data_IF_312654971618
#
_entry.id   IF_312654971618
#
_cell.length_a   1.000
_cell.length_b   1.000
_cell.length_c   1.000
_cell.angle_alpha   90.00
_cell.angle_beta   90.00
_cell.angle_gamma   90.00
#
_symmetry.space_group_name_H-M   'P 1'
#
loop_
_entity.id
_entity.type
_entity.pdbx_description
1 polymer ?
#
# COMPACT_ATOMS: atom_id res chain seq x y z
N UNK A 1 -6.50 -0.95 12.13
CA UNK A 1 -5.67 -1.93 12.70
C UNK A 1 -5.09 -2.50 14.34
N UNK A 2 -5.77 -1.61 15.42
CA UNK A 2 -5.45 -1.33 16.78
C UNK A 2 -6.04 -2.67 17.34
N UNK A 3 -7.40 -2.63 16.83
CA UNK A 3 -8.66 -3.74 17.47
C UNK A 3 -8.01 -5.15 16.99
N UNK A 4 -7.13 -5.29 16.37
CA UNK A 4 -6.51 -6.62 15.82
C UNK A 4 -5.84 -7.24 16.79
N UNK A 5 -4.93 -6.83 16.99
CA UNK A 5 -3.93 -7.13 18.23
C UNK A 5 -4.39 -7.50 19.40
N UNK A 6 -5.24 -7.04 20.18
CA UNK A 6 -6.38 -7.96 21.03
C UNK A 6 -7.10 -8.83 20.93
N UNK A 7 -7.44 -9.12 19.72
CA UNK A 7 -8.43 -9.96 18.90
C UNK A 7 -7.45 -11.25 18.98
N UNK A 8 -6.39 -11.06 18.07
CA UNK A 8 -5.54 -11.86 17.99
C UNK A 8 -4.51 -12.20 19.30
N UNK A 9 -4.44 -11.74 20.07
CA UNK A 9 -3.55 -12.30 21.34
C UNK A 9 -4.59 -13.15 21.93
N UNK A 10 -5.83 -12.86 22.41
CA UNK A 10 -7.18 -14.06 22.71
C UNK A 10 -7.22 -14.84 22.21
N UNK A 11 -6.92 -15.07 20.58
CA UNK A 11 -7.25 -16.12 20.19
C UNK A 11 -5.99 -17.18 19.79
N UNK A 12 -4.72 -16.56 20.00
CA UNK A 12 -3.58 -16.99 20.28
C UNK A 12 -3.21 -17.73 21.79
N UNK A 13 -3.86 -17.16 22.52
CA UNK A 13 -3.52 -17.28 24.26
C UNK A 13 -4.45 -18.26 25.09
N UNK A 14 -6.40 -17.92 24.53
CA UNK A 14 -7.12 -19.02 24.87
C UNK A 14 -7.74 -19.50 23.50
N UNK A 15 -7.83 -19.16 22.64
CA UNK A 15 -9.19 -19.97 21.61
C UNK A 15 -8.33 -20.92 21.02
N UNK A 16 -7.04 -20.62 20.69
CA UNK A 16 -5.94 -21.62 19.86
C UNK A 16 -5.86 -23.03 21.03
N UNK A 17 -5.49 -23.21 21.74
CA UNK A 17 -4.97 -24.24 23.14
C UNK A 17 -6.28 -24.99 23.11
N UNK A 18 -7.46 -24.34 23.48
CA UNK A 18 -8.91 -24.95 23.88
C UNK A 18 -9.60 -25.27 22.27
N UNK A 19 -8.88 -24.97 21.11
CA UNK A 19 -9.23 -25.90 20.42
C UNK A 19 -10.85 -25.26 19.51
N UNK A 20 -11.10 -24.25 20.09
CA UNK A 20 -12.49 -24.13 20.30
C UNK A 20 -13.05 -23.30 18.55
N UNK A 21 -11.87 -23.00 17.70
CA UNK A 21 -12.06 -22.92 16.33
C UNK A 21 -10.68 -22.89 15.72
N UNK A 22 -11.01 -22.93 14.18
CA UNK A 22 -9.90 -22.87 13.68
C UNK A 22 -9.16 -21.61 13.15
N UNK A 23 -7.84 -21.64 13.08
CA UNK A 23 -7.24 -20.70 12.61
C UNK A 23 -7.73 -19.40 11.70
N UNK A 24 -7.82 -20.61 10.25
CA UNK A 24 -8.59 -20.43 9.07
C UNK A 24 -9.88 -19.63 9.22
N UNK A 25 -10.47 -20.11 10.36
CA UNK A 25 -11.82 -19.32 10.15
C UNK A 25 -11.82 -18.02 11.23
N UNK A 26 -11.09 -17.85 11.88
CA UNK A 26 -10.07 -16.73 12.48
C UNK A 26 -9.87 -15.89 11.72
N UNK A 27 -9.33 -15.85 10.39
CA UNK A 27 -8.75 -14.61 9.21
C UNK A 27 -9.90 -15.09 8.43
N UNK A 28 -10.74 -15.68 8.38
CA UNK A 28 -11.42 -15.49 7.21
C UNK A 28 -12.71 -14.40 7.67
N UNK A 29 -13.15 -14.89 8.91
CA UNK A 29 -14.47 -13.87 10.02
C UNK A 29 -13.63 -12.44 9.49
N UNK A 30 -12.82 -12.12 10.00
CA UNK A 30 -11.99 -10.97 10.33
C UNK A 30 -11.95 -10.09 8.81
N UNK A 31 -11.69 -11.19 7.77
CA UNK A 31 -11.85 -10.49 6.35
C UNK A 31 -13.45 -10.29 6.08
N UNK A 32 -14.53 -11.05 6.14
CA UNK A 32 -15.27 -10.78 5.93
C UNK A 32 -16.39 -9.85 6.65
N UNK A 33 -16.12 -9.62 7.62
CA UNK A 33 -16.82 -8.66 8.51
C UNK A 33 -16.05 -7.24 8.04
N UNK A 34 -14.91 -7.09 7.30
CA UNK A 34 -14.24 -6.05 6.90
C UNK A 34 -15.51 -5.60 5.79
N UNK A 35 -15.41 -6.48 4.69
CA UNK A 35 -16.10 -5.68 3.15
C UNK A 35 -17.44 -5.39 3.73
N UNK A 36 -17.91 -5.53 4.49
CA UNK A 36 -19.81 -4.50 4.36
C UNK A 36 -19.14 -3.00 4.77
N UNK A 37 -18.20 -3.25 5.78
CA UNK A 37 -17.50 -2.01 6.06
C UNK A 37 -16.74 -1.18 4.60
N UNK A 38 -16.58 -1.65 4.28
CA UNK A 38 -15.57 -1.23 2.86
C UNK A 38 -16.24 -0.64 1.80
N UNK A 39 -17.50 -1.54 1.87
CA UNK A 39 -18.43 -1.25 1.17
C UNK A 39 -19.39 0.04 0.81
N UNK A 40 -19.91 0.41 2.40
CA UNK A 40 -20.07 1.36 3.12
C UNK A 40 -18.82 2.71 2.66
N UNK A 41 -18.04 2.50 3.05
CA UNK A 41 -17.18 3.70 2.87
C UNK A 41 -16.78 3.99 1.64
N UNK A 42 -16.82 2.84 -0.01
CA UNK A 42 -16.59 3.39 -0.83
C UNK A 42 -17.76 3.70 -1.08
N UNK A 43 -19.31 3.86 -1.07
CA UNK A 43 -20.03 4.96 -1.65
C UNK A 43 -19.88 6.15 -1.03
N UNK A 44 -19.62 6.11 0.78
CA UNK A 44 -19.36 7.47 0.59
C UNK A 44 -18.28 8.86 0.49
N UNK A 45 -17.05 7.63 0.47
CA UNK A 45 -15.82 8.45 -0.70
C UNK A 45 -15.85 8.63 -1.94
N UNK A 46 -16.49 7.75 -2.76
CA UNK A 46 -16.97 7.90 -4.22
C UNK A 46 -17.78 9.17 -4.05
N UNK A 47 -19.33 9.27 -3.64
CA UNK A 47 -20.06 10.31 -3.57
C UNK A 47 -19.59 11.72 -2.97
N UNK A 48 -18.41 11.34 -2.03
CA UNK A 48 -17.25 12.65 -1.98
C UNK A 48 -16.73 13.47 -2.96
N UNK A 49 -15.97 12.46 -4.01
CA UNK A 49 -15.05 12.78 -4.56
C UNK A 49 -15.81 12.91 -6.10
N UNK A 50 -16.23 11.96 -6.52
CA UNK A 50 -16.86 11.89 -8.13
C UNK A 50 -17.41 13.17 -8.68
N UNK A 51 -19.00 13.50 -7.40
CA UNK A 51 -19.86 14.56 -7.78
C UNK A 51 -18.93 15.73 -8.07
N UNK A 52 -18.09 16.07 -6.96
CA UNK A 52 -17.37 17.48 -7.44
C UNK A 52 -16.26 17.36 -8.36
N UNK A 53 -15.96 16.20 -9.16
CA UNK A 53 -14.53 16.26 -9.85
C UNK A 53 -15.40 16.12 -11.41
N UNK A 54 -16.21 14.96 -12.03
CA UNK A 54 -16.68 14.65 -12.77
C UNK A 54 -18.26 15.12 -12.89
N UNK A 55 -18.72 15.99 -11.98
CA UNK A 55 -20.22 16.26 -12.54
C UNK A 55 -21.36 15.16 -12.17
N UNK A 56 -22.65 15.29 -12.77
CA UNK A 56 -24.07 14.14 -13.00
C UNK A 56 -23.82 14.17 -14.08
N UNK A 57 -23.24 14.34 -15.40
CA UNK A 57 -23.13 14.35 -16.87
C UNK A 57 -22.76 12.93 -17.44
N UNK A 58 -22.40 12.15 -16.37
CA UNK A 58 -21.96 10.72 -17.07
C UNK A 58 -22.77 9.66 -17.22
N UNK A 59 -22.65 8.97 -18.29
CA UNK A 59 -23.50 7.59 -18.00
C UNK A 59 -23.65 7.10 -16.84
N UNK A 60 -24.75 6.18 -16.88
CA UNK A 60 -24.82 5.12 -15.33
C UNK A 60 -24.05 4.22 -14.97
N UNK A 61 -23.59 3.50 -16.34
CA UNK A 61 -22.14 2.41 -16.24
C UNK A 61 -20.76 2.88 -15.85
N UNK A 62 -20.55 4.43 -16.58
CA UNK A 62 -19.18 4.60 -15.95
C UNK A 62 -19.46 5.34 -14.31
N UNK A 63 -20.42 5.81 -13.88
CA UNK A 63 -20.45 6.02 -12.78
C UNK A 63 -20.21 4.94 -11.77
N UNK A 64 -21.07 3.46 -12.34
CA UNK A 64 -20.69 2.54 -11.23
C UNK A 64 -18.94 1.82 -11.45
N UNK A 65 -18.63 1.75 -12.82
CA UNK A 65 -17.40 1.23 -12.79
C UNK A 65 -16.36 2.31 -12.08
N UNK A 66 -16.64 3.42 -11.79
CA UNK A 66 -15.88 4.63 -10.77
C UNK A 66 -16.25 3.95 -9.64
N UNK A 67 -16.97 3.67 -9.09
CA UNK A 67 -17.40 3.15 -7.71
C UNK A 67 -16.65 1.83 -7.45
N UNK A 68 -17.01 1.02 -8.31
CA UNK A 68 -16.04 -0.05 -8.42
C UNK A 68 -14.75 -0.11 -8.40
N UNK A 69 -14.11 0.68 -9.09
CA UNK A 69 -12.97 1.36 -8.65
C UNK A 69 -12.08 1.31 -7.24
N UNK A 70 -12.91 2.75 -6.77
CA UNK A 70 -12.92 3.04 -5.52
C UNK A 70 -13.43 2.29 -4.36
N UNK A 71 -13.79 1.24 -4.37
CA UNK A 71 -14.49 -0.15 -3.96
C UNK A 71 -13.62 -1.12 -3.56
N UNK A 72 -13.03 -1.20 -4.55
CA UNK A 72 -11.07 -1.94 -5.00
C UNK A 72 -10.15 -1.28 -4.60
N UNK A 73 -10.19 -0.23 -4.55
CA UNK A 73 -8.96 0.47 -3.88
C UNK A 73 -8.88 -0.08 -2.41
N UNK A 74 -10.25 0.22 -1.66
CA UNK A 74 -10.93 0.36 -0.21
C UNK A 74 -10.31 -1.16 0.25
N UNK A 75 -10.99 -2.12 -0.11
CA UNK A 75 -10.37 -3.58 -0.43
C UNK A 75 -9.28 -4.18 -0.70
N UNK A 76 -8.45 -3.58 -1.08
CA UNK A 76 -7.18 -3.79 -1.46
C UNK A 76 -6.45 -3.41 -0.35
N UNK A 77 -6.65 -2.10 -0.19
CA UNK A 77 -5.98 -1.50 1.29
C UNK A 77 -6.08 -2.25 2.61
N UNK A 78 -7.52 -2.85 3.08
CA UNK A 78 -8.08 -3.63 4.26
C UNK A 78 -7.04 -4.93 4.56
N UNK A 79 -7.22 -5.74 2.56
CA UNK A 79 -6.88 -7.02 2.72
C UNK A 79 -5.15 -6.66 2.61
N UNK A 80 -4.22 -5.60 2.22
CA UNK A 80 -3.31 -5.71 2.57
C UNK A 80 -2.61 -5.74 3.94
N UNK A 81 -2.98 -4.80 4.68
CA UNK A 81 -3.13 -4.49 5.89
C UNK A 81 -3.49 -5.70 6.92
N UNK A 82 -3.92 -6.19 6.53
CA UNK A 82 -4.64 -7.28 7.18
C UNK A 82 -3.32 -8.74 6.82
N UNK A 83 -2.79 -8.93 5.53
CA UNK A 83 -1.28 -9.27 5.45
C UNK A 83 -0.66 -9.31 6.12
N UNK A 84 -0.58 -8.27 6.36
CA UNK A 84 1.07 -7.54 6.88
C UNK A 84 0.64 -7.79 8.50
N UNK A 85 -0.23 -7.47 9.06
CA UNK A 85 -0.65 -7.20 10.34
C UNK A 85 -0.93 -9.21 10.81
N UNK A 86 -0.87 -10.11 10.18
CA UNK A 86 -1.12 -10.96 10.28
C UNK A 86 0.17 -11.96 10.57
N UNK A 87 1.20 -11.50 9.78
CA UNK A 87 2.78 -11.62 9.97
C UNK A 87 3.55 -11.31 10.75
N UNK A 88 3.59 -9.73 11.62
CA UNK A 88 4.63 -8.95 12.19
C UNK A 88 3.85 -9.19 13.62
N UNK A 89 4.80 -9.54 14.21
CA UNK A 89 4.75 -9.14 15.70
C UNK A 89 3.90 -7.83 16.13
N UNK A 90 4.62 -6.77 16.01
CA UNK A 90 4.26 -5.33 16.42
C UNK A 90 3.85 -4.83 15.39
N UNK A 91 2.91 -3.65 15.89
CA UNK A 91 1.92 -2.43 14.81
C UNK A 91 2.87 -2.09 14.37
N UNK A 92 4.25 -1.77 14.77
CA UNK A 92 4.90 0.05 14.21
C UNK A 92 6.12 -1.06 13.02
N UNK A 93 6.24 -2.08 12.99
CA UNK A 93 7.12 -2.70 11.99
C UNK A 93 5.93 -2.93 11.06
N UNK A 94 4.83 -3.46 11.23
CA UNK A 94 4.02 -3.45 10.30
C UNK A 94 3.73 -2.14 9.20
N UNK A 95 3.07 -1.14 10.21
CA UNK A 95 2.91 0.09 9.27
C UNK A 95 4.00 0.69 8.47
N UNK A 96 5.34 0.50 9.53
CA UNK A 96 6.39 1.16 8.48
C UNK A 96 6.51 0.35 7.05
N UNK A 97 5.82 -1.16 7.14
CA UNK A 97 6.24 -1.83 6.02
C UNK A 97 5.64 -1.85 5.12
N UNK A 98 3.93 -1.44 5.39
CA UNK A 98 2.92 -0.52 4.82
C UNK A 98 3.32 0.46 3.77
N UNK A 99 3.71 1.33 4.69
CA UNK A 99 4.46 2.72 3.88
C UNK A 99 5.29 2.29 3.10
N UNK A 100 6.62 1.31 3.21
CA UNK A 100 7.16 1.21 2.27
C UNK A 100 6.62 0.85 1.05
N UNK A 101 5.94 -0.37 0.96
CA UNK A 101 5.04 -0.99 0.43
C UNK A 101 4.38 -0.01 -0.82
N UNK A 102 3.47 0.92 0.11
CA UNK A 102 2.88 1.67 -0.58
C UNK A 102 3.66 2.85 -1.40
N UNK A 103 4.50 3.63 -0.93
CA UNK A 103 5.21 4.18 -1.37
C UNK A 103 6.19 3.61 -2.95
N UNK A 104 6.45 2.73 -2.60
CA UNK A 104 7.10 2.15 -3.92
C UNK A 104 5.75 1.60 -5.03
N UNK A 105 5.33 0.96 -5.21
CA UNK A 105 3.80 0.87 -5.39
C UNK A 105 3.00 2.15 -6.13
N UNK A 106 3.64 3.55 -5.38
CA UNK A 106 2.64 4.73 -5.83
C UNK A 106 3.38 5.22 -6.94
N UNK A 107 5.08 5.24 -6.85
CA UNK A 107 5.96 5.87 -6.95
C UNK A 107 6.05 4.83 -8.96
N UNK A 108 5.91 4.01 -9.09
CA UNK A 108 5.59 3.00 -10.55
C UNK A 108 4.34 3.08 -11.16
N UNK A 109 3.50 3.66 -10.62
CA UNK A 109 1.70 4.11 -11.79
C UNK A 109 2.08 4.30 -12.89
N UNK A 110 2.97 5.13 -13.39
CA UNK A 110 2.75 5.43 -14.79
C UNK A 110 2.44 6.80 -14.79
N UNK A 111 1.67 7.13 -13.81
CA UNK A 111 1.31 8.60 -14.02
C UNK A 111 2.62 9.69 -13.58
N UNK A 112 2.86 9.65 -12.57
CA UNK A 112 4.32 10.34 -11.51
C UNK A 112 5.27 10.21 -12.95
N UNK A 113 6.15 9.00 -13.78
CA UNK A 113 6.99 8.75 -14.46
C UNK A 113 6.46 8.02 -15.20
N UNK A 114 6.41 8.65 -16.97
CA UNK A 114 5.74 7.53 -17.88
C UNK A 114 6.83 6.31 -18.05
N UNK A 115 6.28 5.42 -18.45
CA UNK A 115 6.82 4.26 -18.52
C UNK A 115 8.20 4.17 -19.51
N UNK A 116 8.23 5.15 -20.12
CA UNK A 116 9.45 5.36 -21.59
C UNK A 116 10.09 6.28 -20.58
N UNK A 117 10.23 6.79 -19.78
CA UNK A 117 10.86 7.40 -19.55
C UNK A 117 11.88 6.39 -17.93
N UNK A 118 11.07 5.41 -17.76
CA UNK A 118 11.84 4.53 -17.09
C UNK A 118 13.05 3.61 -17.07
N UNK A 119 14.18 3.25 -16.55
CA UNK A 119 14.79 2.48 -17.47
C UNK A 119 14.59 1.05 -16.80
N UNK A 120 15.25 0.32 -17.98
CA UNK A 120 14.57 -0.89 -18.69
C UNK A 120 14.36 -1.72 -17.63
N UNK A 121 15.48 -1.67 -16.52
CA UNK A 121 15.24 -2.97 -15.34
C UNK A 121 13.80 -2.12 -14.52
N UNK A 122 13.84 -1.05 -14.32
CA UNK A 122 12.43 -0.85 -13.80
C UNK A 122 10.97 -1.14 -14.39
N UNK A 123 10.67 -1.45 -15.53
CA UNK A 123 9.72 -1.73 -16.32
C UNK A 123 8.83 -2.88 -15.85
N UNK A 124 9.23 -3.58 -15.01
CA UNK A 124 8.70 -5.21 -13.98
C UNK A 124 8.25 -4.34 -13.17
N UNK A 125 8.40 -3.28 -12.25
CA UNK A 125 7.52 -3.08 -11.30
C UNK A 125 6.23 -1.91 -11.50
N UNK A 126 6.28 -1.56 -12.78
CA UNK A 126 5.00 -0.91 -13.30
C UNK A 126 4.11 -2.06 -13.74
N UNK A 127 4.26 -3.24 -14.17
CA UNK A 127 3.40 -4.23 -14.28
C UNK A 127 3.07 -4.84 -13.08
N UNK A 128 3.58 -4.90 -11.84
CA UNK A 128 3.40 -5.68 -10.69
C UNK A 128 2.92 -4.20 -10.12
N UNK A 129 2.79 -3.27 -10.25
CA UNK A 129 2.12 -2.26 -9.43
C UNK A 129 0.93 -2.40 -9.33
N UNK A 130 0.28 -2.63 -8.61
CA UNK A 130 -1.71 -2.43 -8.92
C UNK A 130 -2.15 -1.03 -9.03
N UNK A 131 -1.55 0.13 -8.51
CA UNK A 131 -1.86 1.54 -8.90
C UNK A 131 -1.51 1.36 -10.24
N UNK A 132 -0.87 1.16 -11.12
CA UNK A 132 -1.12 1.40 -12.29
C UNK A 132 -1.98 0.77 -13.30
N UNK A 133 -2.83 -0.38 -12.54
CA UNK A 133 -4.20 -1.00 -12.80
C UNK A 133 -5.37 0.11 -12.32
N UNK A 134 -4.92 0.66 -10.89
CA UNK A 134 -6.24 1.45 -10.40
C UNK A 134 -6.55 2.63 -11.16
N UNK A 135 -5.03 3.63 -11.43
CA UNK A 135 -4.75 4.93 -12.18
C UNK A 135 -5.67 4.34 -13.52
N UNK A 136 -4.74 3.79 -14.35
CA UNK A 136 -5.33 3.22 -15.56
C UNK A 136 -6.65 2.94 -15.76
N UNK A 137 -7.59 2.51 -14.97
CA UNK A 137 -8.62 2.14 -14.56
C UNK A 137 -9.75 3.78 -14.13
N UNK A 138 -9.10 4.37 -12.98
CA UNK A 138 -9.37 5.75 -13.07
C UNK A 138 -9.37 6.65 -14.02
N UNK A 139 -8.36 6.91 -14.39
CA UNK A 139 -7.80 7.94 -15.98
C UNK A 139 -8.88 7.72 -16.62
N UNK A 140 -8.45 6.60 -17.08
CA UNK A 140 -9.21 5.56 -18.08
C UNK A 140 -11.16 5.38 -18.64
N UNK A 141 -11.01 5.48 -17.38
CA UNK A 141 -12.47 5.99 -16.97
C UNK A 141 -13.56 7.19 -17.33
N UNK A 142 -12.85 7.64 -16.26
CA UNK A 142 -13.12 9.30 -15.73
C UNK A 142 -13.30 10.31 -17.47
N UNK A 143 -11.76 10.24 -18.23
CA UNK A 143 -11.57 11.39 -18.77
C UNK A 143 -11.64 10.57 -20.29
N UNK A 144 -12.61 10.00 -20.21
CA UNK A 144 -13.00 9.22 -21.88
C UNK A 144 -13.50 9.58 -22.82
N UNK A 145 -13.16 10.20 -23.49
CA UNK A 145 -13.32 10.94 -24.91
C UNK A 145 -13.70 12.41 -24.67
N UNK A 146 -12.93 12.91 -23.35
CA UNK A 146 -12.93 14.46 -23.04
C UNK A 146 -12.71 15.45 -23.84
N UNK A 147 -13.25 16.25 -24.43
CA UNK A 147 -12.61 17.76 -25.10
C UNK A 147 -12.00 18.36 -24.34
N UNK A 148 -10.30 18.59 -24.97
CA UNK A 148 -9.36 19.46 -24.38
C UNK A 148 -9.44 20.56 -25.07
N UNK A 149 -9.45 21.94 -24.02
CA UNK A 149 -9.69 23.12 -24.75
C UNK A 149 -8.17 23.39 -24.22
N UNK A 150 -7.17 24.03 -25.08
CA UNK A 150 -6.23 24.63 -24.45
C UNK A 150 -6.02 25.98 -24.08
N UNK A 151 -5.94 26.28 -22.65
CA UNK A 151 -5.64 27.67 -21.85
C UNK A 151 -4.85 28.76 -22.78
N UNK A 152 -4.86 29.94 -22.57
CA UNK A 152 -4.20 31.12 -23.87
C UNK A 152 -2.46 30.73 -24.05
N UNK A 153 -2.21 30.29 -22.53
CA UNK A 153 -0.88 29.84 -23.10
C UNK A 153 -0.09 28.28 -22.86
N UNK A 154 -0.96 27.85 -23.26
CA UNK A 154 -0.83 26.61 -24.32
C UNK A 154 -0.59 26.20 -25.43
N UNK A 155 -1.37 27.20 -26.35
CA UNK A 155 -0.90 26.75 -27.88
C UNK A 155 0.27 26.84 -28.19
N UNK A 156 0.87 26.07 -29.14
CA UNK A 156 2.34 26.35 -29.95
C UNK A 156 1.91 27.45 -30.90
N UNK A 157 2.13 29.12 -30.73
CA UNK A 157 2.25 30.45 -31.48
C UNK A 157 3.24 30.42 -32.48
N UNK A 158 3.00 30.55 -33.86
CA UNK A 158 4.00 30.41 -35.01
C UNK A 158 3.08 31.59 -36.13
N UNK A 159 3.94 31.77 -37.29
CA UNK A 159 3.04 32.90 -38.37
C UNK A 159 3.28 31.54 -39.37
N UNK A 160 1.89 31.70 -40.12
CA UNK A 160 1.95 31.03 -41.56
C UNK A 160 2.69 31.83 -42.69
N UNK A 161 3.17 31.07 -43.60
CA UNK A 161 3.96 31.85 -44.87
C UNK A 161 2.67 33.17 -45.51
N UNK A 162 3.54 33.63 -45.98
CA UNK A 162 3.06 35.31 -46.90
C UNK A 162 1.78 34.45 -47.68
N UNK A 163 0.55 34.52 -47.87
CA UNK A 163 -0.55 35.04 -48.32
C UNK A 163 -1.34 33.68 -48.38
N UNK A 164 -0.74 32.67 -46.71
CA UNK A 164 -1.86 31.84 -46.67
C UNK A 164 -2.34 31.99 -45.34
N UNK A 165 -3.70 31.05 -45.06
CA UNK A 165 -4.48 31.61 -43.86
C UNK A 165 -4.02 30.38 -42.60
N UNK A 166 -3.79 30.80 -40.87
CA UNK A 166 -3.24 29.47 -40.30
C UNK A 166 -4.04 28.13 -41.01
N UNK A 167 -5.40 28.05 -41.32
CA UNK A 167 -6.20 27.16 -41.62
C UNK A 167 -5.47 26.35 -42.85
N UNK A 168 -5.39 26.89 -43.68
CA UNK A 168 -4.31 26.53 -45.40
C UNK A 168 -2.92 26.04 -44.90
N UNK A 169 -2.35 26.73 -44.20
CA UNK A 169 -1.32 26.15 -43.71
C UNK A 169 -0.47 24.47 -43.32
N UNK A 170 -2.33 24.73 -42.25
CA UNK A 170 -2.49 23.68 -40.65
C UNK A 170 -3.24 22.74 -42.00
N UNK A 171 -3.69 22.74 -42.71
CA UNK A 171 -4.63 21.96 -43.60
C UNK A 171 -4.07 20.08 -43.88
N UNK A 172 -2.83 19.97 -44.76
CA UNK A 172 -2.06 19.20 -44.87
C UNK A 172 -1.32 17.92 -43.59
N UNK A 173 -1.07 19.36 -42.48
CA UNK A 173 -0.51 18.68 -41.28
C UNK A 173 -1.77 17.75 -40.18
N UNK A 174 -3.15 18.59 -40.25
CA UNK A 174 -4.30 17.95 -39.37
C UNK A 174 -4.78 17.12 -40.56
N UNK A 175 -4.38 16.84 -41.87
CA UNK A 175 -5.23 15.93 -42.70
C UNK A 175 -3.98 14.18 -42.74
N UNK A 176 -2.59 14.42 -42.23
CA UNK A 176 -1.84 13.88 -41.99
C UNK A 176 -1.75 12.93 -40.94
N UNK A 177 -2.96 13.41 -39.65
CA UNK A 177 -2.96 12.46 -38.95
C UNK A 177 -2.49 13.35 -37.54
N UNK A 178 -2.02 15.03 -37.56
CA UNK A 178 -1.51 15.33 -36.58
C UNK A 178 -2.66 15.35 -35.15
N UNK A 179 -2.56 15.29 -34.06
CA UNK A 179 -3.64 14.91 -32.49
C UNK A 179 -4.46 16.07 -32.46
N UNK A 180 -3.66 17.34 -32.46
CA UNK A 180 -4.14 18.34 -32.01
C UNK A 180 -5.21 19.35 -33.28
N UNK A 181 -5.51 20.56 -32.77
CA UNK A 181 -6.87 21.56 -33.43
C UNK A 181 -6.40 22.22 -33.02
N UNK A 182 -6.89 23.24 -34.34
CA UNK A 182 -6.19 24.84 -34.50
C UNK A 182 -7.72 25.64 -33.79
N UNK A 183 -6.90 26.93 -33.16
CA UNK A 183 -8.17 27.56 -32.68
C UNK A 183 -8.72 28.60 -33.48
N UNK A 184 -7.48 29.61 -34.54
CA UNK A 184 -7.95 30.18 -35.26
C UNK A 184 -7.89 30.36 -36.54
N UNK A 185 -8.70 29.61 -37.56
CA UNK A 185 -8.73 28.96 -38.87
C UNK A 185 -8.51 30.18 -40.11
N UNK A 186 -8.91 31.13 -39.59
CA UNK A 186 -9.22 32.23 -40.70
C UNK A 186 -8.06 33.38 -39.93
N UNK A 187 -7.41 33.54 -39.18
CA UNK A 187 -6.05 34.07 -39.07
C UNK A 187 -4.53 34.52 -39.75
N UNK A 188 -3.68 35.02 -40.48
CA UNK A 188 -2.86 35.38 -40.96
C UNK A 188 -1.87 35.65 -40.34
N UNK A 189 -1.64 35.80 -39.07
CA UNK A 189 -0.74 35.76 -38.07
C UNK A 189 -1.14 35.24 -36.88
N UNK A 190 -0.40 35.05 -35.77
CA UNK A 190 -0.33 34.22 -34.45
C UNK A 190 -1.21 32.98 -34.36
N UNK A 191 -1.31 32.17 -35.63
CA UNK A 191 -1.33 30.98 -35.52
C UNK A 191 -1.71 30.36 -34.26
N UNK A 192 -2.78 29.72 -33.64
CA UNK A 192 -2.56 29.15 -32.51
C UNK A 192 -3.14 27.69 -32.10
N UNK A 193 -2.24 26.74 -32.55
CA UNK A 193 -2.16 25.32 -32.25
C UNK A 193 -2.47 24.71 -30.73
N UNK A 194 -3.25 23.69 -30.57
CA UNK A 194 -3.63 23.24 -29.44
C UNK A 194 -2.91 21.75 -29.81
N UNK A 195 -1.79 21.02 -28.98
CA UNK A 195 -1.45 19.99 -29.75
C UNK A 195 -2.13 18.90 -29.51
N UNK A 196 -3.09 18.69 -28.35
CA UNK A 196 -4.10 17.92 -28.00
C UNK A 196 -5.51 18.14 -28.25
N UNK A 197 -6.07 17.46 -28.84
CA UNK A 197 -7.81 17.78 -28.86
C UNK A 197 -8.71 17.14 -27.79
N UNK A 198 -7.91 15.70 -27.64
CA UNK A 198 -8.85 14.77 -26.60
C UNK A 198 -8.05 14.16 -25.34
N UNK A 199 -8.46 14.18 -24.29
CA UNK A 199 -7.89 13.56 -22.82
C UNK A 199 -7.01 11.93 -23.69
N UNK A 200 -7.81 10.97 -24.25
CA UNK A 200 -7.34 10.04 -24.65
C UNK A 200 -5.91 10.17 -25.15
N UNK A 201 -5.66 11.08 -26.18
CA UNK A 201 -4.36 11.32 -26.48
C UNK A 201 -3.37 11.79 -25.34
N UNK A 202 -3.29 12.06 -24.10
CA UNK A 202 -3.02 12.57 -23.41
C UNK A 202 -2.26 10.77 -22.32
N UNK A 203 -3.89 10.34 -22.15
CA UNK A 203 -3.35 9.34 -21.61
C UNK A 203 -2.64 8.10 -22.15
N UNK A 204 -2.65 7.98 -23.52
CA UNK A 204 -1.50 6.97 -24.68
C UNK A 204 -0.36 7.34 -24.18
N UNK A 205 -0.13 8.45 -23.75
CA UNK A 205 2.08 7.98 -23.57
C UNK A 205 1.87 7.81 -22.13
N UNK A 206 1.55 7.73 -21.23
CA UNK A 206 1.00 6.67 -20.17
C UNK A 206 0.72 4.94 -20.28
N UNK A 207 0.68 4.27 -21.46
CA UNK A 207 -0.19 3.08 -21.36
C UNK A 207 -1.37 3.14 -21.33
N UNK A 208 -2.03 4.03 -21.18
CA UNK A 208 -3.47 4.27 -20.40
C UNK A 208 -4.61 4.03 -21.81
N UNK A 209 -5.17 2.76 -21.73
CA UNK A 209 -6.36 2.72 -23.32
C UNK A 209 -7.37 2.45 -22.42
N UNK A 210 -8.52 3.58 -22.62
CA UNK A 210 -9.84 3.30 -22.42
C UNK A 210 -10.56 2.33 -22.61
N UNK A 211 -9.99 1.84 -23.76
CA UNK A 211 -10.67 -0.08 -23.92
C UNK A 211 -10.00 -0.48 -22.66
N UNK A 212 -9.14 -0.88 -22.07
CA UNK A 212 -8.47 -1.19 -21.12
C UNK A 212 -9.39 -1.53 -19.53
N UNK A 213 -10.48 -0.55 -19.44
CA UNK A 213 -11.20 -0.81 -18.44
C UNK A 213 -11.26 -2.02 -17.58
N UNK A 214 -12.18 -2.67 -18.45
CA UNK A 214 -12.84 -4.29 -17.54
C UNK A 214 -11.79 -5.04 -17.37
N UNK A 215 -10.80 -4.76 -18.01
CA UNK A 215 -9.10 -5.62 -18.03
C UNK A 215 -8.94 -5.34 -16.77
N UNK A 216 -8.25 -4.10 -16.58
CA UNK A 216 -7.92 -3.41 -15.10
C UNK A 216 -8.94 -3.61 -13.97
N UNK A 217 -9.63 -3.66 -14.25
CA UNK A 217 -11.23 -4.08 -13.06
C UNK A 217 -10.97 -5.42 -12.82
N UNK A 218 -10.65 -6.50 -13.70
CA UNK A 218 -10.53 -8.07 -13.58
C UNK A 218 -9.20 -8.14 -12.51
N UNK A 219 -8.01 -7.50 -13.03
CA UNK A 219 -7.17 -7.67 -12.50
C UNK A 219 -6.95 -7.31 -11.07
N UNK A 220 -7.29 -6.28 -10.96
CA UNK A 220 -7.10 -5.58 -9.41
C UNK A 220 -8.10 -6.56 -8.34
N UNK A 221 -9.08 -7.22 -9.05
CA UNK A 221 -9.81 -8.62 -7.84
C UNK A 221 -8.84 -9.68 -8.19
N UNK A 222 -8.12 -9.93 -8.95
CA UNK A 222 -7.04 -11.09 -9.04
C UNK A 222 -6.10 -10.15 -7.65
N UNK A 223 -5.74 -9.43 -7.63
CA UNK A 223 -4.93 -8.74 -6.56
C UNK A 223 -5.39 -9.05 -5.10
N UNK A 224 -6.92 -8.46 -4.93
CA UNK A 224 -7.27 -8.96 -3.59
C UNK A 224 -7.35 -10.49 -3.32
N UNK A 225 -8.15 -10.95 -4.04
CA UNK A 225 -7.98 -12.60 -3.88
C UNK A 225 -6.46 -12.94 -3.57
N UNK A 226 -5.26 -12.53 -4.32
CA UNK A 226 -3.90 -12.75 -3.98
C UNK A 226 -3.58 -12.13 -2.18
N UNK A 227 -4.00 -10.95 -1.95
CA UNK A 227 -3.54 -10.58 -0.47
C UNK A 227 -4.60 -11.51 0.71
N UNK A 228 -5.57 -12.03 0.15
CA UNK A 228 -6.66 -13.22 1.53
C UNK A 228 -5.53 -14.05 1.28
N UNK A 229 -5.11 -14.56 0.23
CA UNK A 229 -4.11 -15.70 -0.24
C UNK A 229 -2.92 -15.86 0.81
N UNK A 230 -2.15 -14.53 0.60
CA UNK A 230 -1.25 -14.31 1.12
C UNK A 230 -1.52 -14.00 2.64
N UNK A 231 -2.74 -13.52 3.13
CA UNK A 231 -2.91 -13.24 4.19
C UNK A 231 -2.86 -15.19 4.84
N UNK A 232 -3.64 -15.79 4.43
CA UNK A 232 -3.67 -17.18 4.95
C UNK A 232 -2.33 -17.86 4.86
N UNK A 233 -1.49 -18.05 3.87
CA UNK A 233 -0.05 -18.69 3.82
C UNK A 233 0.82 -18.06 4.76
N UNK A 234 0.68 -16.67 5.14
CA UNK A 234 1.75 -16.12 5.30
C UNK A 234 1.34 -16.19 7.32
N UNK A 235 0.08 -16.22 7.11
CA UNK A 235 0.17 -16.84 8.93
C UNK A 235 0.22 -18.12 9.51
N UNK A 236 -0.10 -19.35 8.34
CA UNK A 236 0.12 -20.45 8.29
C UNK A 236 1.84 -20.57 8.39
N UNK A 237 2.75 -20.02 7.66
CA UNK A 237 4.29 -20.39 7.90
C UNK A 237 4.79 -19.86 9.41
N UNK A 238 4.03 -18.34 9.73
CA UNK A 238 4.73 -17.63 10.30
C UNK A 238 4.83 -18.13 11.75
N UNK A 239 3.58 -18.50 12.13
CA UNK A 239 2.28 -18.70 13.12
C UNK A 239 2.28 -19.94 13.70
N UNK A 240 1.64 -20.76 12.07
CA UNK A 240 1.03 -21.76 12.41
C UNK A 240 2.72 -22.86 12.32
N UNK A 241 3.57 -23.16 11.43
CA UNK A 241 4.38 -23.95 11.52
C UNK A 241 5.39 -23.46 11.73
N UNK A 242 5.74 -22.16 12.87
CA UNK A 242 6.43 -21.51 12.72
C UNK A 242 7.95 -21.33 12.69
N UNK A 243 8.01 -21.43 11.55
CA UNK A 243 8.97 -20.65 10.63
C UNK A 243 10.33 -19.68 11.23
N UNK A 244 11.18 -20.21 12.24
CA UNK A 244 12.22 -19.36 13.25
C UNK A 244 13.25 -19.45 11.75
N UNK A 245 13.75 -18.18 11.74
CA UNK A 245 14.94 -17.60 10.51
C UNK A 245 16.05 -18.28 11.54
N UNK A 246 15.79 -18.82 12.69
CA UNK A 246 16.94 -19.27 13.66
C UNK A 246 16.81 -20.93 13.31
N UNK A 247 16.26 -21.58 12.62
CA UNK A 247 16.52 -22.89 12.47
C UNK A 247 17.01 -22.96 11.35
N UNK A 248 17.54 -21.90 10.17
CA UNK A 248 17.89 -21.43 8.97
C UNK A 248 19.58 -20.91 8.90
N UNK A 249 19.54 -20.47 10.40
CA UNK A 249 21.35 -20.37 10.83
C UNK A 249 21.62 -21.56 11.39
N UNK A 250 22.29 -22.55 10.52
CA UNK A 250 23.52 -23.53 11.02
C UNK A 250 23.67 -22.54 11.88
N UNK A 251 24.15 -23.45 13.34
CA UNK A 251 25.34 -22.92 14.36
C UNK A 251 26.77 -23.06 13.58
N UNK A 252 27.49 -22.12 13.35
CA UNK A 252 28.79 -21.88 13.14
C UNK A 252 29.02 -22.67 14.00
N UNK A 253 30.18 -23.46 13.93
CA UNK A 253 31.22 -24.30 14.98
C UNK A 253 31.99 -23.03 15.83
N UNK A 254 31.52 -23.15 16.48
CA UNK A 254 32.06 -21.97 17.96
C UNK A 254 33.19 -22.84 18.07
N UNK A 255 34.44 -22.43 17.61
CA UNK A 255 35.81 -22.54 18.35
C UNK A 255 35.78 -23.05 19.66
N UNK A 256 36.73 -23.80 20.30
CA UNK A 256 36.61 -24.08 21.82
C UNK A 256 36.82 -22.65 22.78
N UNK A 257 37.08 -21.35 22.29
CA UNK A 257 37.09 -20.62 22.93
C UNK A 257 35.77 -20.05 23.54
N UNK A 258 35.10 -19.47 23.31
CA UNK A 258 33.33 -19.44 23.02
C UNK A 258 33.05 -19.93 24.64
N UNK A 259 32.98 -21.15 24.68
CA UNK A 259 32.79 -21.85 25.88
C UNK A 259 33.20 -21.34 27.13
N UNK A 260 34.60 -21.18 27.41
CA UNK A 260 35.53 -20.68 27.93
C UNK A 260 34.72 -19.63 28.92
N UNK A 261 34.53 -18.59 27.69
CA UNK A 261 33.88 -17.36 28.43
C UNK A 261 32.53 -17.30 28.65
N UNK A 262 31.85 -17.88 28.13
CA UNK A 262 30.36 -18.22 28.81
C UNK A 262 30.35 -18.99 30.39
N UNK A 263 31.24 -20.22 30.25
CA UNK A 263 31.58 -20.20 31.71
C UNK A 263 31.94 -19.80 32.97
N UNK A 264 32.51 -18.86 32.40
CA UNK A 264 33.06 -17.56 33.56
C UNK A 264 31.99 -16.54 33.84
N UNK A 265 31.44 -16.61 32.64
CA UNK A 265 30.52 -15.35 32.64
C UNK A 265 28.93 -15.69 33.68
N UNK A 266 29.27 -16.81 33.57
CA UNK A 266 27.73 -18.01 33.86
C UNK A 266 28.66 -18.04 35.59
N UNK A 267 29.85 -18.76 36.24
CA UNK A 267 30.60 -18.56 37.29
C UNK A 267 30.60 -16.87 38.28
N UNK A 268 30.94 -16.16 37.30
CA UNK A 268 31.04 -14.77 38.16
C UNK A 268 29.48 -14.13 38.44
N UNK A 269 28.75 -14.59 37.66
CA UNK A 269 26.95 -14.11 38.32
C UNK A 269 26.83 -15.13 38.90
N UNK A 270 26.78 -16.19 39.41
CA UNK A 270 26.57 -17.12 40.27
C UNK A 270 27.33 -16.85 41.78
N UNK A 271 28.30 -16.47 41.76
CA UNK A 271 29.33 -15.96 42.83
C UNK A 271 28.54 -14.12 43.70
N UNK A 272 28.59 -13.72 42.39
CA UNK A 272 27.35 -12.26 43.09
C UNK A 272 26.63 -12.58 43.45
N UNK A 273 25.51 -13.61 43.08
CA UNK A 273 24.26 -13.99 43.43
C UNK A 273 24.07 -14.32 44.95
N UNK A 274 25.40 -15.48 45.30
CA UNK A 274 26.22 -15.87 46.22
C UNK A 274 26.61 -14.54 47.15
N UNK A 275 27.16 -14.10 47.43
CA UNK A 275 27.55 -12.91 47.75
C UNK A 275 26.56 -12.06 48.05
N UNK A 276 25.44 -12.20 47.35
CA UNK A 276 24.38 -10.89 47.96
C UNK A 276 23.39 -11.38 48.78
N UNK A 277 23.06 -12.55 48.71
CA UNK A 277 22.00 -13.46 49.29
C UNK A 277 22.85 -13.47 50.84
N UNK A 278 24.07 -13.84 51.11
CA UNK A 278 24.78 -13.66 51.92
C UNK A 278 25.00 -13.07 52.75
N UNK A 279 24.71 -11.53 52.34
CA UNK A 279 25.10 -10.16 52.92
C UNK A 279 23.75 -9.65 53.49
N UNK A 280 22.72 -10.10 52.15
CA UNK A 280 21.44 -10.30 52.78
C UNK A 280 21.12 -10.69 54.20
N UNK A 281 21.13 -12.19 54.20
CA UNK A 281 20.99 -12.80 55.64
C UNK A 281 21.91 -12.26 56.87
N UNK A 282 23.03 -11.24 56.48
CA UNK A 282 23.51 -11.21 57.67
C UNK A 282 23.07 -9.83 58.40
N UNK A 283 22.45 -8.99 56.94
CA UNK A 283 21.84 -7.89 57.46
C UNK A 283 20.50 -7.82 58.19
N UNK A 284 20.32 -8.85 57.56
CA UNK A 284 18.18 -9.48 58.73
C UNK A 284 18.95 -10.00 59.59
N UNK A 285 20.16 -11.01 59.94
CA UNK A 285 20.18 -11.32 61.35
C UNK A 285 20.85 -10.18 62.23
N UNK A 286 21.37 -9.12 61.59
CA UNK A 286 21.72 -7.96 62.46
C UNK A 286 20.86 -7.41 62.93
N UNK A 287 19.68 -6.86 62.40
CA UNK A 287 18.43 -6.51 62.44
C UNK A 287 17.76 -7.37 63.27
N UNK A 288 17.46 -8.59 63.34
CA UNK A 288 17.33 -9.14 64.53
C UNK A 288 17.68 -9.03 65.92
N UNK A 289 19.08 -9.00 65.60
CA UNK A 289 19.62 -9.30 67.52
C UNK A 289 19.41 -7.68 68.10
N UNK A 290 19.00 -6.58 67.50
CA UNK A 290 18.50 -5.02 67.80
C UNK A 290 17.20 -5.12 68.35
N UNK A 291 15.98 -5.79 67.93
CA UNK A 291 15.19 -5.58 69.21
C UNK A 291 15.14 -6.20 70.34
N UNK A 292 15.56 -5.46 71.31
CA UNK A 292 14.97 -5.18 72.73
C UNK A 292 13.67 -4.92 73.04
N UNK A 293 12.64 -5.74 73.38
CA UNK A 293 11.32 -5.30 74.09
C UNK A 293 11.53 -4.27 74.90
N UNK A 294 11.04 -3.07 74.65
CA UNK A 294 10.44 -2.17 75.92
C UNK A 294 9.71 -2.84 76.63
N UNK A 295 9.67 -2.56 78.03
CA UNK A 295 8.53 -2.93 79.10
C UNK A 295 7.61 -1.95 78.85
N UNK A 296 6.63 -2.11 78.71
CA UNK A 296 5.03 -1.68 78.42
C UNK A 296 4.64 -1.68 80.07
N UNK A 297 4.63 -0.72 80.69
CA UNK A 297 3.74 -0.47 82.60
C UNK A 297 2.21 -0.93 82.30
N UNK A 298 1.66 -1.93 82.96
CA UNK A 298 0.56 -1.81 83.44
C UNK A 298 0.65 -2.59 85.17
#
# INVERSE_FOLDING_TARGET
>A
MSRFLAQRALFEVHESPSKMYSWVVFIAANILVGIPYQVCLSVATWACWYFPVFGLNHESETRVLMWAFCLQFLLFGSTCSQMLIFTMPNIESAATLSTILFTLTLHFNGVLQVPTALPGFWVFMYHVSHFTYLIGGWAGTGLVNRSVVCAENEPAIFDPPTGQTCGQYLSAYLADGAPGSLLNPSANASCRYCPIRNANQFLVQSWIHSSDQYRNLSILFAYIAFNVLAALSLYYIFRVRGFSIKSLRKPQPQGPEDGKEHEDKQRRRKGFYLGFYYNLVLAILRNLVRYRPCPVMI
#
